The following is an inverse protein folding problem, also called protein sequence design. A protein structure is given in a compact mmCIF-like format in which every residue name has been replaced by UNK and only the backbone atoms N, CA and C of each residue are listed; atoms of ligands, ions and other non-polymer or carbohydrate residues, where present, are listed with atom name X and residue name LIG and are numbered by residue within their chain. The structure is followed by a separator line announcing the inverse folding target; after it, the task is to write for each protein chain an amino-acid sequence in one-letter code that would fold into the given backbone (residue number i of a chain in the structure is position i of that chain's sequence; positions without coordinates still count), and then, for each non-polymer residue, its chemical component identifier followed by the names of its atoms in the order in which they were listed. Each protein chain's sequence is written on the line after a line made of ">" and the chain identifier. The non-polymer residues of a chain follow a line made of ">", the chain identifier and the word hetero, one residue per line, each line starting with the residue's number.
data_IF_344224187989
#
_entry.id   IF_344224187989
#
_cell.length_a   1.000
_cell.length_b   1.000
_cell.length_c   1.000
_cell.angle_alpha   90.00
_cell.angle_beta   90.00
_cell.angle_gamma   90.00
#
_symmetry.space_group_name_H-M   'P 1'
#
loop_
_entity.id
_entity.type
_entity.pdbx_description
1 polymer ?
#
# COMPACT_ATOMS: atom_id res chain seq x y z
N UNK A 1 -15.26 -1.37 -0.64
CA UNK A 1 -15.56 0.36 -0.86
C UNK A 1 -16.67 1.08 -0.39
N UNK A 2 -16.27 2.24 -0.34
CA UNK A 2 -17.43 3.40 0.13
C UNK A 2 -17.52 4.40 -1.02
N UNK A 3 -18.61 4.52 -1.61
CA UNK A 3 -18.65 6.45 -2.48
C UNK A 3 -19.65 7.30 -1.02
N UNK A 4 -18.75 8.45 -1.78
CA UNK A 4 -19.70 9.24 -0.83
C UNK A 4 -18.87 11.34 -1.40
N UNK A 5 -19.55 11.49 -0.78
CA UNK A 5 -18.78 13.58 -1.25
C UNK A 5 -18.52 14.54 -0.33
N UNK A 6 -17.89 14.86 0.22
CA UNK A 6 -17.14 15.79 0.98
C UNK A 6 -17.01 17.24 0.56
N UNK A 7 -17.28 18.59 1.37
CA UNK A 7 -17.57 19.71 0.62
C UNK A 7 -17.50 19.60 -1.40
N UNK A 8 -18.90 19.22 -1.77
CA UNK A 8 -19.73 18.54 -3.30
C UNK A 8 -18.45 17.89 -3.86
N UNK A 9 -17.49 17.18 -3.51
CA UNK A 9 -16.60 16.39 -3.85
C UNK A 9 -16.69 15.41 -4.09
N UNK A 10 -16.93 14.32 -4.81
CA UNK A 10 -17.19 12.91 -4.87
C UNK A 10 -15.71 12.32 -4.32
N UNK A 11 -15.86 11.09 -3.43
CA UNK A 11 -15.12 10.30 -2.82
C UNK A 11 -14.91 9.34 -2.83
N UNK A 12 -14.09 8.51 -3.22
CA UNK A 12 -14.27 6.94 -2.95
C UNK A 12 -13.07 6.18 -1.93
N UNK A 13 -13.15 5.51 -1.14
CA UNK A 13 -12.71 4.89 0.22
C UNK A 13 -12.50 3.56 0.09
N UNK A 14 -11.57 3.18 -0.63
CA UNK A 14 -10.83 1.81 -0.51
C UNK A 14 -10.20 1.04 0.66
N UNK A 15 -10.67 0.00 0.89
CA UNK A 15 -9.98 -0.79 2.37
C UNK A 15 -9.67 -2.04 1.60
N UNK A 16 -8.13 -2.11 1.70
CA UNK A 16 -8.25 -3.68 1.55
C UNK A 16 -7.25 -4.18 2.84
N UNK A 17 -7.56 -5.13 2.94
CA UNK A 17 -6.80 -6.28 3.80
C UNK A 17 -6.38 -7.87 2.95
N UNK A 18 -4.65 -7.81 2.64
CA UNK A 18 -4.19 -8.23 1.89
C UNK A 18 -4.06 -9.76 2.90
N UNK A 19 -3.94 -10.74 2.37
CA UNK A 19 -3.71 -12.30 2.70
C UNK A 19 -1.69 -12.33 2.99
N UNK A 20 -1.73 -12.66 4.69
CA UNK A 20 -0.04 -13.19 4.60
C UNK A 20 0.65 -13.17 3.60
N UNK A 21 0.52 -14.52 2.47
CA UNK A 21 0.92 -15.36 1.79
C UNK A 21 0.37 -14.82 0.46
N UNK A 22 1.32 -14.40 0.05
CA UNK A 22 0.95 -13.94 -1.97
C UNK A 22 0.21 -12.55 -1.62
N UNK A 23 0.75 -12.07 -1.00
CA UNK A 23 -0.14 -10.70 -1.08
C UNK A 23 0.26 -9.74 -1.96
N UNK A 24 1.39 -8.81 -2.27
CA UNK A 24 1.80 -8.32 -3.33
C UNK A 24 0.52 -8.77 -5.02
N UNK A 25 0.50 -10.28 -5.42
CA UNK A 25 -0.01 -10.82 -6.15
C UNK A 25 -1.42 -10.60 -5.87
N UNK A 26 -2.29 -10.30 -4.85
CA UNK A 26 -3.69 -10.07 -4.66
C UNK A 26 -3.76 -8.62 -4.35
N UNK A 27 -2.77 -7.82 -3.98
CA UNK A 27 -3.04 -6.83 -4.02
C UNK A 27 -3.15 -6.10 -5.64
N UNK A 28 -2.09 -6.50 -6.19
CA UNK A 28 -1.98 -5.98 -7.84
C UNK A 28 -3.13 -6.54 -8.62
N UNK A 29 -3.85 -7.95 -8.24
CA UNK A 29 -5.00 -8.23 -8.75
C UNK A 29 -6.46 -7.33 -8.86
N UNK A 30 -6.36 -7.44 -7.25
CA UNK A 30 -7.53 -6.59 -6.74
C UNK A 30 -7.45 -5.01 -7.14
N UNK A 31 -6.54 -3.92 -7.28
CA UNK A 31 -6.47 -3.00 -8.04
C UNK A 31 -6.59 -3.34 -9.48
N UNK A 32 -6.13 -3.98 -9.95
CA UNK A 32 -6.59 -3.96 -11.60
C UNK A 32 -7.71 -4.21 -11.57
N UNK A 33 -8.58 -5.47 -11.23
CA UNK A 33 -10.14 -5.48 -10.90
C UNK A 33 -11.04 -3.87 -10.51
N UNK A 34 -10.35 -3.23 -9.91
CA UNK A 34 -11.35 -2.23 -9.25
C UNK A 34 -10.41 -0.83 -10.36
N UNK A 35 -10.09 -1.27 -10.81
CA UNK A 35 -9.17 0.01 -12.08
C UNK A 35 -10.08 1.13 -12.91
N UNK A 36 -11.57 0.74 -13.06
CA UNK A 36 -12.73 1.30 -13.59
C UNK A 36 -12.96 1.86 -12.54
N UNK A 37 -13.04 1.87 -11.43
CA UNK A 37 -13.24 2.68 -10.32
C UNK A 37 -12.42 3.77 -9.22
N UNK A 38 -11.53 3.18 -9.51
CA UNK A 38 -10.41 4.23 -9.15
C UNK A 38 -9.98 5.44 -9.89
N UNK A 39 -10.02 6.50 -9.22
CA UNK A 39 -9.59 7.68 -9.82
C UNK A 39 -9.15 8.60 -8.50
N UNK A 40 -9.15 9.96 -9.34
CA UNK A 40 -8.12 11.42 -8.57
C UNK A 40 -8.51 11.34 -7.14
N UNK A 41 -9.90 11.24 -6.80
CA UNK A 41 -10.46 11.12 -5.26
C UNK A 41 -10.64 10.19 -4.36
N UNK A 42 -9.98 9.02 -4.75
CA UNK A 42 -9.93 7.58 -4.48
C UNK A 42 -8.69 7.35 -3.07
N UNK A 43 -9.15 6.92 -1.92
CA UNK A 43 -8.17 6.76 -1.05
C UNK A 43 -8.26 5.58 -1.07
N UNK A 44 -6.98 4.96 -0.92
CA UNK A 44 -6.54 3.47 -0.40
C UNK A 44 -6.03 3.15 0.61
N UNK A 45 -6.81 2.54 1.88
CA UNK A 45 -6.52 2.51 3.36
C UNK A 45 -6.13 1.04 3.30
N UNK A 46 -5.58 0.45 4.74
CA UNK A 46 -5.25 -0.99 5.03
C UNK A 46 -4.22 -1.47 5.54
N UNK A 47 -4.57 -2.71 5.38
CA UNK A 47 -3.59 -3.52 5.69
C UNK A 47 -2.88 -4.54 4.13
N UNK A 48 -1.48 -4.28 3.36
CA UNK A 48 -1.31 -4.70 2.21
C UNK A 48 -0.23 -6.22 2.93
N UNK A 49 0.09 -6.26 3.96
CA UNK A 49 0.70 -7.19 4.23
C UNK A 49 2.26 -7.54 3.98
N UNK A 50 2.86 -6.68 3.31
CA UNK A 50 3.84 -6.60 2.68
C UNK A 50 4.16 -4.85 2.20
N UNK A 51 5.74 -4.18 2.70
CA UNK A 51 6.56 -3.07 3.17
C UNK A 51 6.68 -2.83 1.35
N UNK A 52 6.62 -1.34 1.04
CA UNK A 52 6.21 -1.44 -0.65
C UNK A 52 7.71 -0.72 -0.78
N UNK A 53 8.32 -0.98 0.25
CA UNK A 53 10.02 0.00 0.14
C UNK A 53 10.47 -0.87 1.15
N UNK A 54 12.07 -0.27 0.76
CA UNK A 54 12.93 -1.24 1.75
C UNK A 54 12.96 0.23 3.21
N UNK A 55 12.38 1.12 3.26
CA UNK A 55 12.93 2.10 4.22
C UNK A 55 11.68 1.55 5.05
N UNK A 56 10.39 0.89 4.88
CA UNK A 56 9.88 0.38 5.40
C UNK A 56 9.93 -0.37 6.41
N UNK A 57 10.85 -1.40 6.42
CA UNK A 57 11.68 -2.43 6.85
C UNK A 57 12.78 -2.44 7.97
N UNK A 58 12.75 -1.81 9.53
CA UNK A 58 13.96 -2.26 10.07
C UNK A 58 15.22 -3.12 9.61
N UNK A 59 14.79 -3.98 9.01
CA UNK A 59 16.44 -4.63 8.18
C UNK A 59 16.66 -4.20 7.16
N UNK A 60 15.83 -3.15 6.40
CA UNK A 60 16.61 -2.48 5.02
C UNK A 60 16.69 -3.41 4.48
N UNK A 61 16.08 -4.34 4.39
CA UNK A 61 16.45 -5.65 3.29
C UNK A 61 15.93 -5.17 1.78
N UNK A 62 16.71 -5.73 0.60
CA UNK A 62 16.20 -5.25 -0.49
C UNK A 62 14.51 -5.78 -0.61
N UNK A 63 13.37 -5.06 -1.68
CA UNK A 63 12.44 -5.68 -1.84
C UNK A 63 12.62 -7.09 -2.91
N UNK A 64 11.70 -7.57 -2.64
CA UNK A 64 11.45 -8.77 -3.59
C UNK A 64 11.30 -8.39 -4.78
N UNK A 65 11.23 -9.03 -6.15
CA UNK A 65 10.48 -8.79 -7.05
C UNK A 65 9.09 -9.04 -7.53
N UNK A 66 8.67 -9.44 -6.63
CA UNK A 66 6.83 -9.55 -6.78
C UNK A 66 6.71 -8.49 -5.88
N UNK A 67 7.33 -7.67 -5.27
CA UNK A 67 6.84 -6.57 -4.73
C UNK A 67 7.36 -5.28 -5.72
N UNK A 68 8.54 -5.24 -6.39
CA UNK A 68 8.40 -4.63 -7.36
C UNK A 68 7.54 -4.19 -8.34
N UNK A 69 7.11 -5.47 -9.20
CA UNK A 69 5.90 -6.01 -10.06
C UNK A 69 4.71 -5.65 -9.61
N UNK A 70 4.07 -5.21 -7.76
CA UNK A 70 2.99 -4.27 -7.42
C UNK A 70 3.61 -2.99 -7.61
N UNK A 71 4.54 -2.51 -6.99
CA UNK A 71 4.75 -0.89 -6.92
C UNK A 71 5.07 -0.39 -8.42
N UNK A 72 5.24 -1.19 -9.41
CA UNK A 72 4.88 -1.00 -10.79
C UNK A 72 3.51 -1.07 -11.27
N UNK A 73 2.54 -1.53 -10.75
CA UNK A 73 1.15 -1.51 -10.97
C UNK A 73 0.81 -0.44 -10.36
N UNK A 74 1.24 0.31 -9.30
CA UNK A 74 0.61 1.32 -8.36
C UNK A 74 1.44 2.44 -8.99
N UNK A 75 2.34 2.44 -10.08
CA UNK A 75 2.78 3.33 -10.59
C UNK A 75 2.05 3.87 -11.80
N UNK A 76 1.92 2.70 -12.56
CA UNK A 76 0.72 2.51 -13.77
C UNK A 76 -0.49 3.04 -13.76
N UNK A 77 -1.19 2.92 -12.12
CA UNK A 77 -2.55 3.32 -11.65
C UNK A 77 -1.78 5.03 -11.71
N UNK A 78 -1.32 5.54 -11.29
CA UNK A 78 -0.85 6.44 -11.08
C UNK A 78 -1.42 7.13 -8.80
N UNK A 79 -1.20 5.42 -8.69
CA UNK A 79 -1.36 5.66 -6.91
C UNK A 79 -0.03 5.84 -5.84
N UNK A 80 -0.33 6.78 -5.88
CA UNK A 80 0.97 7.45 -4.61
C UNK A 80 1.01 6.74 -3.30
N UNK A 81 1.73 6.72 -2.51
CA UNK A 81 2.11 6.27 -1.11
C UNK A 81 1.89 7.76 -0.41
N UNK A 82 0.92 8.31 0.24
CA UNK A 82 0.70 9.20 0.43
C UNK A 82 2.21 9.99 1.84
N UNK A 83 2.15 8.92 2.76
CA UNK A 83 3.00 8.89 4.44
C UNK A 83 4.31 8.95 3.61
N UNK A 84 4.80 7.93 2.31
CA UNK A 84 6.25 8.10 2.15
C UNK A 84 6.35 9.23 1.00
N UNK A 85 5.57 9.62 0.28
CA UNK A 85 6.07 10.71 -0.31
C UNK A 85 5.58 12.46 0.82
N UNK A 86 5.37 12.30 1.97
CA UNK A 86 5.33 13.37 3.24
C UNK A 86 6.86 13.00 3.69
N UNK A 87 6.99 11.79 3.74
CA UNK A 87 8.17 11.28 5.02
C UNK A 87 9.12 10.76 4.38
N UNK A 88 9.97 11.33 3.47
CA UNK A 88 11.00 10.07 2.43
C UNK A 88 11.70 9.16 2.92
N UNK A 89 12.21 9.67 4.32
CA UNK A 89 13.73 9.65 5.36
C UNK A 89 13.15 8.77 6.21
N UNK A 90 12.00 8.77 6.96
CA UNK A 90 11.63 8.75 7.97
C UNK A 90 11.22 7.23 8.79
N UNK A 91 11.71 6.58 9.67
CA UNK A 91 11.56 4.79 9.57
C UNK A 91 10.30 5.10 10.66
N UNK A 92 9.36 4.81 10.35
CA UNK A 92 8.13 4.38 11.07
C UNK A 92 7.88 3.23 10.37
N UNK A 93 7.50 2.58 11.70
CA UNK A 93 6.86 0.84 11.36
C UNK A 93 5.28 1.13 12.26
N UNK A 94 4.66 -0.06 11.90
CA UNK A 94 3.41 -0.30 12.68
C UNK A 94 3.10 -1.70 13.23
N UNK A 95 4.32 -2.84 12.97
CA UNK A 95 4.15 -3.74 12.63
C UNK A 95 5.49 -4.51 13.64
N UNK A 96 5.46 -4.77 14.69
CA UNK A 96 6.66 -6.24 14.96
C UNK A 96 6.79 -7.24 14.99
N UNK A 97 7.70 -8.04 14.65
CA UNK A 97 7.73 -9.31 14.39
C UNK A 97 8.52 -10.06 15.80
N UNK A 98 7.67 -10.82 16.51
CA UNK A 98 8.66 -11.30 17.55
C UNK A 98 9.50 -12.64 17.26
N UNK A 99 9.27 -13.08 16.50
CA UNK A 99 9.66 -14.22 15.74
C UNK A 99 11.34 -13.86 15.35
N UNK A 100 11.07 -12.95 14.24
CA UNK A 100 12.52 -12.10 13.79
C UNK A 100 13.17 -11.29 14.41
N UNK A 101 12.23 -10.70 15.47
CA UNK A 101 12.90 -9.57 15.83
C UNK A 101 13.33 -8.09 14.84
N UNK A 102 12.13 -8.15 14.20
CA UNK A 102 11.97 -6.87 13.28
C UNK A 102 10.88 -6.27 13.05
N UNK A 103 10.76 -5.13 12.84
CA UNK A 103 9.60 -4.20 12.43
C UNK A 103 9.73 -3.84 11.05
N UNK A 104 8.00 -3.91 10.62
CA UNK A 104 7.47 -3.38 9.15
C UNK A 104 6.47 -2.24 9.33
N UNK A 105 6.84 -1.48 8.60
CA UNK A 105 5.64 -0.21 8.24
C UNK A 105 4.76 -1.02 7.25
N UNK A 106 3.58 -0.56 6.92
CA UNK A 106 2.82 -0.34 6.18
C UNK A 106 2.56 1.18 6.21
N UNK A 107 2.45 1.24 4.74
CA UNK A 107 2.11 2.77 4.31
C UNK A 107 0.66 2.61 4.54
N UNK A 108 0.12 3.71 5.41
CA UNK A 108 -1.26 4.25 5.00
C UNK A 108 -1.55 5.10 4.53
#
# INVERSE_FOLDING_TARGET
>A
MVKGTIQQQDVTVINIYAPNQGAPKYTKQLLTELKGEIDQNTIILGDLNKSLTAMDRSSKQKIKNEIAAQNNTLDEMDIIDIYRALRPKTSAYTFFSSVHGHSQGLNI
#
